data_IF_159652943050
#
_entry.id   IF_159652943050
#
_cell.length_a   1.000
_cell.length_b   1.000
_cell.length_c   1.000
_cell.angle_alpha   90.00
_cell.angle_beta   90.00
_cell.angle_gamma   90.00
#
_symmetry.space_group_name_H-M   'P 1'
#
loop_
_entity.id
_entity.type
_entity.pdbx_description
1 polymer ?
#
# COMPACT_ATOMS: atom_id res chain seq x y z
N UNK A 1 -9.62 5.48 -6.69
CA UNK A 1 -9.13 4.06 -8.02
C UNK A 1 -10.41 2.79 -7.95
N UNK A 2 -10.25 2.13 -9.34
CA UNK A 2 -11.00 1.13 -9.01
C UNK A 2 -10.08 -0.28 -9.38
N UNK A 3 -10.07 -1.53 -8.17
CA UNK A 3 -8.98 -2.06 -8.56
C UNK A 3 -9.95 -3.67 -8.69
N UNK A 4 -9.22 -4.49 -9.19
CA UNK A 4 -9.03 -5.83 -8.80
C UNK A 4 -7.96 -6.45 -7.94
N UNK A 5 -8.65 -7.41 -7.04
CA UNK A 5 -7.57 -7.80 -6.22
C UNK A 5 -7.60 -9.31 -5.87
N UNK A 6 -6.81 -10.17 -5.68
CA UNK A 6 -7.25 -11.61 -5.09
C UNK A 6 -8.06 -11.21 -3.79
N UNK A 7 -8.84 -12.23 -3.88
CA UNK A 7 -9.86 -12.24 -2.08
C UNK A 7 -9.03 -13.45 -1.19
N UNK A 8 -7.99 -14.20 -1.61
CA UNK A 8 -7.45 -14.53 -0.17
C UNK A 8 -5.99 -13.66 0.28
N UNK A 9 -5.65 -13.62 -0.69
CA UNK A 9 -4.04 -12.71 -0.52
C UNK A 9 -4.05 -11.40 -0.61
N UNK A 10 -4.85 -10.78 -1.06
CA UNK A 10 -5.16 -9.30 -1.07
C UNK A 10 -4.21 -8.63 -1.89
N UNK A 11 -3.57 -9.56 -2.73
CA UNK A 11 -2.77 -9.10 -3.98
C UNK A 11 -3.53 -8.08 -5.05
N UNK A 12 -2.92 -7.09 -5.16
CA UNK A 12 -3.78 -5.95 -6.12
C UNK A 12 -3.48 -6.33 -7.25
N UNK A 13 -4.02 -7.12 -8.30
CA UNK A 13 -3.29 -7.96 -9.75
C UNK A 13 -3.77 -6.30 -10.82
N UNK A 14 -4.98 -5.65 -10.62
CA UNK A 14 -4.88 -4.43 -11.36
C UNK A 14 -5.75 -3.10 -10.88
N UNK A 15 -5.41 -1.74 -11.82
CA UNK A 15 -5.64 -0.63 -11.41
C UNK A 15 -6.35 -0.02 -12.51
N UNK A 16 -7.53 0.98 -12.17
CA UNK A 16 -8.05 2.02 -13.06
C UNK A 16 -8.44 3.20 -12.52
N UNK A 17 -8.02 4.33 -12.84
CA UNK A 17 -8.06 5.32 -12.17
C UNK A 17 -9.60 6.05 -12.83
N UNK A 18 -10.54 6.09 -12.05
CA UNK A 18 -12.13 6.87 -12.04
C UNK A 18 -11.40 8.87 -12.59
N UNK A 19 -11.56 8.97 -13.72
CA UNK A 19 -11.26 10.18 -14.41
C UNK A 19 -12.68 11.45 -14.69
N UNK A 20 -13.82 10.19 -14.48
CA UNK A 20 -15.10 10.89 -15.00
C UNK A 20 -15.21 11.02 -16.54
N UNK A 21 -16.08 12.03 -17.04
CA UNK A 21 -16.19 11.66 -18.50
C UNK A 21 -15.01 12.57 -19.35
N UNK A 22 -14.28 11.64 -20.24
CA UNK A 22 -13.18 12.78 -20.67
C UNK A 22 -13.76 13.06 -22.10
N UNK A 23 -12.52 14.07 -22.27
CA UNK A 23 -12.92 14.75 -23.97
C UNK A 23 -12.75 13.87 -25.01
N UNK A 24 -13.33 14.20 -25.88
CA UNK A 24 -13.33 13.20 -27.76
C UNK A 24 -11.40 12.54 -27.52
N UNK A 25 -11.44 11.83 -28.09
CA UNK A 25 -10.22 11.80 -28.22
C UNK A 25 -10.03 9.83 -27.63
N UNK A 26 -8.44 9.46 -27.52
CA UNK A 26 -8.41 7.97 -27.66
C UNK A 26 -8.57 7.36 -26.19
N UNK A 27 -8.30 8.78 -25.17
CA UNK A 27 -9.12 8.43 -23.47
C UNK A 27 -10.26 8.14 -23.68
N UNK A 28 -11.54 8.64 -24.14
CA UNK A 28 -12.69 8.87 -24.40
C UNK A 28 -13.17 7.48 -24.05
N UNK A 29 -13.05 7.01 -23.26
CA UNK A 29 -12.98 5.23 -22.79
C UNK A 29 -14.56 5.29 -22.35
N UNK A 30 -15.78 4.69 -21.90
CA UNK A 30 -17.34 4.15 -21.79
C UNK A 30 -16.88 3.79 -20.06
N UNK A 31 -17.27 4.75 -19.02
CA UNK A 31 -17.42 4.43 -17.51
C UNK A 31 -18.37 3.12 -17.11
N UNK A 32 -19.42 2.89 -18.09
CA UNK A 32 -20.46 1.70 -17.26
C UNK A 32 -19.34 0.28 -17.10
N UNK A 33 -20.46 0.12 -16.40
CA UNK A 33 -19.67 -0.79 -15.22
C UNK A 33 -19.23 -2.19 -15.93
N UNK A 34 -19.94 -1.97 -17.32
CA UNK A 34 -19.21 -3.60 -18.17
C UNK A 34 -18.13 -3.09 -18.67
N UNK A 35 -17.70 -2.41 -19.79
CA UNK A 35 -16.60 -1.71 -19.76
C UNK A 35 -15.62 -1.28 -18.74
N UNK A 36 -15.68 -1.29 -17.51
CA UNK A 36 -14.99 -1.22 -16.90
C UNK A 36 -14.36 -2.06 -15.87
N UNK A 37 -15.45 -3.30 -15.63
CA UNK A 37 -14.76 -4.40 -15.15
C UNK A 37 -14.28 -5.16 -16.27
N UNK A 38 -14.56 -5.56 -17.90
CA UNK A 38 -13.80 -6.13 -18.75
C UNK A 38 -12.26 -5.40 -19.04
N UNK A 39 -12.15 -4.30 -18.73
CA UNK A 39 -10.75 -3.49 -18.70
C UNK A 39 -9.94 -3.93 -17.36
N UNK A 40 -10.62 -4.30 -16.10
CA UNK A 40 -9.69 -4.42 -15.05
C UNK A 40 -9.53 -6.23 -15.01
N UNK A 41 -10.62 -6.56 -15.36
CA UNK A 41 -10.56 -8.28 -15.49
C UNK A 41 -9.52 -8.51 -16.92
N UNK A 42 -8.91 -8.09 -17.45
CA UNK A 42 -8.07 -8.59 -19.30
C UNK A 42 -7.60 -9.38 -18.94
N UNK A 43 -6.29 -8.93 -17.15
CA UNK A 43 -5.11 -9.84 -17.39
C UNK A 43 -5.67 -11.30 -16.62
N UNK A 44 -6.53 -11.54 -16.22
CA UNK A 44 -7.01 -12.66 -15.57
C UNK A 44 -8.21 -13.32 -16.66
N UNK A 45 -7.94 -12.91 -17.79
CA UNK A 45 -9.21 -13.72 -18.64
C UNK A 45 -8.91 -14.51 -18.99
N UNK A 46 -10.17 -15.81 -19.08
CA UNK A 46 -10.13 -17.01 -19.50
C UNK A 46 -9.00 -17.84 -18.75
N UNK A 47 -8.76 -17.30 -17.13
CA UNK A 47 -7.96 -17.98 -16.59
C UNK A 47 -8.76 -19.10 -15.70
N UNK A 48 -10.30 -18.80 -16.15
CA UNK A 48 -11.07 -19.85 -15.30
C UNK A 48 -11.30 -19.14 -13.82
N UNK A 49 -10.86 -18.57 -13.24
CA UNK A 49 -11.14 -17.89 -11.89
C UNK A 49 -12.62 -17.44 -11.96
N UNK A 50 -12.72 -17.31 -10.55
CA UNK A 50 -14.37 -16.25 -10.62
C UNK A 50 -13.87 -15.12 -9.99
N UNK A 51 -14.79 -14.27 -10.23
CA UNK A 51 -14.99 -12.92 -10.15
C UNK A 51 -16.04 -12.76 -8.92
N UNK A 52 -15.80 -11.73 -8.39
CA UNK A 52 -16.66 -11.40 -6.78
C UNK A 52 -16.86 -10.05 -7.36
N UNK A 53 -18.32 -9.08 -7.50
CA UNK A 53 -18.08 -7.42 -8.04
C UNK A 53 -19.26 -7.09 -6.87
N UNK A 54 -19.14 -6.24 -6.66
CA UNK A 54 -19.84 -5.03 -5.83
C UNK A 54 -21.26 -4.52 -6.83
N UNK A 55 -22.35 -4.41 -6.05
CA UNK A 55 -23.47 -4.10 -6.22
C UNK A 55 -23.37 -2.59 -7.60
N UNK A 56 -22.35 -1.70 -7.30
CA UNK A 56 -21.86 -0.66 -8.39
C UNK A 56 -21.49 -0.83 -9.68
N UNK A 57 -21.02 -2.45 -9.10
CA UNK A 57 -20.39 -3.01 -10.80
C UNK A 57 -21.38 -4.11 -11.69
N UNK A 58 -22.32 -3.72 -11.20
CA UNK A 58 -23.69 -4.91 -11.26
C UNK A 58 -24.69 -4.79 -12.58
N UNK A 59 -24.72 -5.02 -14.15
CA UNK A 59 -25.19 -5.09 -15.26
C UNK A 59 -25.69 -6.55 -15.08
N UNK A 60 -27.03 -6.47 -16.16
CA UNK A 60 -27.42 -7.74 -16.86
C UNK A 60 -26.45 -7.81 -17.67
N UNK A 61 -26.07 -6.98 -18.60
CA UNK A 61 -25.26 -7.41 -19.95
C UNK A 61 -23.84 -7.79 -19.43
N UNK A 62 -23.10 -7.45 -18.47
CA UNK A 62 -22.01 -7.70 -17.92
C UNK A 62 -22.30 -9.33 -17.25
N UNK A 63 -23.29 -9.51 -16.25
CA UNK A 63 -23.71 -10.78 -16.17
C UNK A 63 -23.78 -12.25 -17.25
N UNK A 64 -24.20 -11.71 -18.39
CA UNK A 64 -24.16 -12.72 -19.55
C UNK A 64 -22.87 -12.62 -20.07
N UNK A 65 -22.06 -11.76 -20.02
CA UNK A 65 -20.69 -11.49 -20.36
C UNK A 65 -19.80 -12.72 -19.64
N UNK A 66 -20.06 -12.05 -18.64
CA UNK A 66 -19.34 -13.35 -17.56
C UNK A 66 -19.60 -14.59 -17.37
N UNK A 67 -20.77 -14.82 -17.48
CA UNK A 67 -21.69 -16.14 -17.40
C UNK A 67 -21.04 -16.72 -18.84
N UNK A 68 -21.19 -16.18 -19.77
CA UNK A 68 -20.01 -16.89 -21.35
C UNK A 68 -18.45 -17.25 -20.68
N UNK A 69 -18.31 -16.88 -20.23
CA UNK A 69 -16.51 -16.69 -19.47
C UNK A 69 -16.36 -17.40 -18.39
N UNK A 70 -17.39 -18.26 -17.83
CA UNK A 70 -17.58 -19.15 -16.21
C UNK A 70 -17.08 -18.26 -15.26
N UNK A 71 -17.54 -17.01 -14.99
CA UNK A 71 -16.65 -15.80 -14.22
C UNK A 71 -18.35 -15.57 -13.40
N UNK A 72 -18.43 -15.62 -12.35
CA UNK A 72 -19.04 -15.28 -10.96
C UNK A 72 -19.37 -13.69 -11.58
N UNK A 73 -21.16 -13.49 -10.74
CA UNK A 73 -21.44 -12.43 -10.89
C UNK A 73 -22.67 -12.27 -9.66
N UNK A 74 -22.68 -10.86 -9.18
CA UNK A 74 -23.98 -10.57 -7.98
C UNK A 74 -24.61 -9.95 -8.95
N UNK A 75 -26.27 -9.85 -9.05
CA UNK A 75 -27.53 -8.89 -9.97
C UNK A 75 -28.29 -8.16 -8.60
N UNK A 76 -28.80 -7.18 -9.07
CA UNK A 76 -30.09 -6.81 -8.36
C UNK A 76 -30.63 -5.75 -8.98
N UNK A 77 -30.82 -5.98 -10.97
CA UNK A 77 -31.69 -5.55 -11.24
C UNK A 77 -32.32 -6.25 -13.29
N UNK A 78 -33.43 -6.33 -12.77
CA UNK A 78 -34.17 -7.47 -13.45
C UNK A 78 -34.68 -8.45 -13.39
N UNK A 79 -34.93 -9.53 -11.98
CA UNK A 79 -35.17 -10.67 -11.74
C UNK A 79 -36.78 -10.78 -11.55
N UNK A 80 -37.44 -11.83 -11.79
CA UNK A 80 -38.50 -12.54 -11.10
C UNK A 80 -39.52 -11.35 -10.56
N UNK A 81 -40.33 -10.56 -10.41
CA UNK A 81 -41.23 -10.38 -9.68
C UNK A 81 -41.21 -11.17 -8.04
N UNK A 82 -41.35 -12.19 -8.30
CA UNK A 82 -41.19 -13.26 -7.15
C UNK A 82 -39.59 -13.14 -6.39
N UNK A 83 -38.62 -12.80 -7.22
CA UNK A 83 -37.78 -12.79 -6.38
C UNK A 83 -37.12 -11.23 -5.68
N UNK A 84 -37.75 -10.28 -6.45
CA UNK A 84 -37.78 -8.99 -5.69
C UNK A 84 -38.42 -8.47 -4.62
N UNK A 85 -40.07 -9.06 -4.59
CA UNK A 85 -41.16 -8.88 -4.12
C UNK A 85 -41.28 -9.00 -2.63
N UNK A 86 -40.88 -8.25 -1.58
CA UNK A 86 -40.55 -8.41 -0.15
C UNK A 86 -41.72 -8.23 0.88
N UNK A 87 -42.82 -7.96 0.03
CA UNK A 87 -44.44 -8.24 0.88
C UNK A 87 -45.07 -9.27 1.06
N UNK A 88 -45.29 -9.57 2.81
CA UNK A 88 -45.11 -10.49 3.17
C UNK A 88 -44.47 -11.48 3.00
N UNK A 89 -43.23 -11.95 2.98
CA UNK A 89 -42.27 -12.74 2.87
C UNK A 89 -41.62 -13.18 3.74
N UNK A 90 -41.86 -14.23 4.41
CA UNK A 90 -40.92 -14.79 5.86
C UNK A 90 -39.39 -14.61 5.59
N UNK A 91 -38.73 -14.74 6.77
CA UNK A 91 -37.59 -14.73 6.23
C UNK A 91 -36.83 -16.12 6.13
N UNK A 92 -35.98 -15.96 5.57
CA UNK A 92 -35.09 -17.27 4.79
C UNK A 92 -34.86 -17.13 3.52
N UNK A 93 -34.71 -18.08 2.85
CA UNK A 93 -33.79 -17.78 1.40
C UNK A 93 -34.81 -18.52 0.67
N UNK A 94 -34.59 -18.57 -0.44
CA UNK A 94 -35.01 -18.84 -1.91
C UNK A 94 -34.58 -18.75 -2.80
N UNK A 95 -34.50 -20.36 -3.92
CA UNK A 95 -33.14 -20.55 -4.60
C UNK A 95 -34.30 -20.76 -5.87
N UNK A 96 -33.55 -19.80 -7.58
CA UNK A 96 -34.52 -19.62 -8.46
C UNK A 96 -33.17 -20.11 -9.51
N UNK A 97 -33.61 -20.82 -9.79
CA UNK A 97 -32.67 -21.85 -11.08
C UNK A 97 -33.10 -21.06 -12.85
N UNK A 98 -31.85 -21.08 -13.07
CA UNK A 98 -31.87 -20.53 -14.87
C UNK A 98 -30.83 -21.43 -15.63
N UNK A 99 -30.88 -21.70 -16.75
CA UNK A 99 -29.61 -22.93 -17.22
C UNK A 99 -28.42 -22.20 -16.82
N UNK A 100 -27.86 -21.14 -16.64
CA UNK A 100 -26.70 -20.93 -16.47
C UNK A 100 -26.13 -19.95 -15.00
N UNK A 101 -27.21 -19.53 -14.78
CA UNK A 101 -27.08 -19.41 -13.31
C UNK A 101 -28.38 -19.19 -12.33
N UNK A 102 -27.42 -19.54 -10.89
CA UNK A 102 -28.62 -19.21 -9.73
C UNK A 102 -28.89 -17.80 -9.33
N UNK A 103 -30.22 -17.67 -9.05
CA UNK A 103 -30.63 -16.25 -8.15
C UNK A 103 -31.08 -16.64 -6.70
N UNK A 104 -30.72 -15.74 -5.93
CA UNK A 104 -30.60 -16.49 -4.68
C UNK A 104 -31.55 -15.30 -3.88
N UNK A 105 -32.83 -14.85 -3.61
CA UNK A 105 -32.83 -14.25 -2.59
C UNK A 105 -32.70 -14.11 -1.53
N UNK A 106 -32.72 -13.53 -0.63
CA UNK A 106 -32.02 -14.11 0.95
C UNK A 106 -32.42 -12.84 1.38
N UNK A 107 -33.91 -13.27 2.53
CA UNK A 107 -35.00 -12.52 3.59
C UNK A 107 -33.98 -12.45 5.29
N UNK A 108 -32.67 -11.69 5.18
CA UNK A 108 -32.12 -12.38 6.87
C UNK A 108 -32.93 -11.45 7.88
N UNK A 109 -33.93 -10.53 7.57
CA UNK A 109 -34.80 -9.90 7.83
C UNK A 109 -36.13 -9.47 7.84
N UNK A 110 -37.22 -9.11 8.65
CA UNK A 110 -38.49 -8.43 7.87
C UNK A 110 -38.44 -7.32 6.91
N UNK A 111 -38.57 -6.85 5.95
CA UNK A 111 -38.05 -5.58 5.13
C UNK A 111 -36.54 -5.47 4.39
N UNK A 112 -36.32 -6.37 4.57
CA UNK A 112 -34.71 -6.63 3.53
C UNK A 112 -34.25 -7.69 3.16
N UNK A 113 -34.20 -7.57 1.68
CA UNK A 113 -34.05 -8.80 0.58
C UNK A 113 -32.70 -7.98 0.06
N UNK A 114 -31.80 -9.18 0.46
CA UNK A 114 -30.28 -9.93 -0.06
C UNK A 114 -30.36 -10.17 -1.52
N UNK A 115 -30.61 -9.85 -2.60
CA UNK A 115 -30.50 -10.54 -4.30
C UNK A 115 -29.07 -10.62 -4.11
N UNK A 116 -28.84 -12.03 -4.82
CA UNK A 116 -27.55 -12.84 -5.16
C UNK A 116 -27.44 -13.50 -6.24
N UNK A 117 -26.67 -13.41 -7.27
CA UNK A 117 -26.84 -14.23 -8.35
C UNK A 117 -25.17 -14.85 -8.60
N UNK A 118 -25.52 -16.35 -8.72
CA UNK A 118 -24.39 -17.24 -9.12
C UNK A 118 -24.43 -18.10 -10.21
N UNK A 119 -23.25 -18.34 -10.60
CA UNK A 119 -23.11 -19.29 -11.71
C UNK A 119 -22.02 -20.41 -11.13
N UNK A 120 -21.71 -20.81 -9.72
CA UNK A 120 -20.96 -22.02 -9.51
C UNK A 120 -22.08 -22.70 -8.35
N UNK A 121 -23.00 -22.03 -8.00
CA UNK A 121 -23.37 -22.76 -7.04
C UNK A 121 -25.14 -23.07 -7.95
N UNK A 122 -25.27 -24.51 -7.67
CA UNK A 122 -26.40 -24.95 -8.68
C UNK A 122 -27.31 -25.82 -7.06
N UNK A 123 -26.58 -25.94 -6.33
CA UNK A 123 -27.57 -26.61 -5.26
C UNK A 123 -28.00 -25.52 -4.20
N UNK A 124 -28.97 -25.87 -3.41
CA UNK A 124 -29.89 -25.43 -2.30
C UNK A 124 -29.08 -25.51 -0.87
N UNK A 125 -27.82 -25.57 -0.59
CA UNK A 125 -26.60 -25.61 0.66
C UNK A 125 -27.28 -24.19 1.78
N UNK A 126 -27.37 -25.25 2.47
CA UNK A 126 -27.53 -23.82 3.81
C UNK A 126 -26.81 -24.78 4.88
N UNK A 127 -25.99 -24.04 5.47
CA UNK A 127 -25.05 -23.91 6.84
C UNK A 127 -25.96 -24.29 7.83
N UNK A 128 -25.78 -25.39 8.42
CA UNK A 128 -26.36 -25.81 9.50
C UNK A 128 -25.69 -25.13 11.18
N UNK A 129 -24.94 -24.27 10.81
CA UNK A 129 -24.22 -23.27 11.88
C UNK A 129 -24.88 -22.62 11.63
N UNK A 130 -24.98 -21.46 10.93
CA UNK A 130 -25.31 -20.51 10.29
C UNK A 130 -27.18 -19.90 9.81
N UNK A 131 -26.86 -21.19 9.57
CA UNK A 131 -28.53 -20.48 9.12
C UNK A 131 -28.72 -20.11 8.07
N UNK A 132 -27.39 -20.01 7.27
CA UNK A 132 -27.26 -18.77 6.34
C UNK A 132 -27.05 -20.09 4.74
N UNK A 133 -27.11 -19.45 3.46
CA UNK A 133 -26.89 -20.26 2.31
C UNK A 133 -25.33 -20.13 1.99
N UNK A 134 -25.08 -21.50 1.90
CA UNK A 134 -23.65 -21.67 1.82
C UNK A 134 -22.89 -20.15 0.86
N UNK A 135 -23.54 -20.26 -0.29
CA UNK A 135 -23.55 -18.98 -1.46
C UNK A 135 -23.32 -17.86 -0.50
N UNK A 136 -24.18 -16.93 0.45
CA UNK A 136 -23.94 -15.92 0.96
C UNK A 136 -22.35 -15.88 2.04
N UNK A 137 -21.87 -17.08 2.43
CA UNK A 137 -20.82 -17.17 3.20
C UNK A 137 -19.61 -16.92 2.33
N UNK A 138 -19.35 -17.73 1.37
CA UNK A 138 -18.55 -17.46 0.33
C UNK A 138 -18.59 -16.03 -0.40
N UNK A 139 -19.82 -15.70 -0.82
CA UNK A 139 -19.83 -14.10 -0.98
C UNK A 139 -19.49 -13.11 -0.01
N UNK A 140 -19.54 -13.27 1.25
CA UNK A 140 -18.83 -12.34 2.00
C UNK A 140 -17.26 -12.72 2.91
N UNK A 141 -17.19 -14.04 2.21
CA UNK A 141 -15.49 -14.10 2.73
C UNK A 141 -14.68 -13.33 0.84
N UNK A 142 -15.32 -13.05 -0.08
CA UNK A 142 -14.83 -12.84 -1.58
C UNK A 142 -15.29 -11.51 -1.93
N UNK A 143 -16.26 -10.83 -1.21
CA UNK A 143 -16.73 -9.83 -1.24
C UNK A 143 -15.87 -8.70 -1.89
N UNK A 144 -15.94 -7.43 -2.26
CA UNK A 144 -14.43 -6.49 -2.84
C UNK A 144 -14.81 -5.06 -1.42
N UNK A 145 -15.86 -5.38 -0.70
CA UNK A 145 -15.70 -4.65 0.45
C UNK A 145 -14.52 -5.38 1.04
N UNK A 146 -14.47 -6.61 1.45
CA UNK A 146 -13.98 -7.21 2.98
C UNK A 146 -12.03 -6.87 2.27
N UNK A 147 -12.35 -7.17 0.84
CA UNK A 147 -10.92 -7.22 0.33
C UNK A 147 -9.98 -5.79 0.58
N UNK A 148 -10.97 -4.27 -0.02
CA UNK A 148 -10.88 -3.43 -0.46
C UNK A 148 -10.56 -2.46 1.51
N UNK A 149 -11.46 -2.90 1.76
CA UNK A 149 -11.24 -2.88 3.62
C UNK A 149 -9.85 -2.93 4.05
N UNK A 150 -9.51 -4.43 3.97
CA UNK A 150 -8.43 -5.05 4.46
C UNK A 150 -7.34 -4.30 3.52
N UNK A 151 -7.22 -4.08 2.37
CA UNK A 151 -5.95 -3.30 1.66
C UNK A 151 -5.91 -1.58 2.40
N UNK A 152 -7.43 -1.14 2.53
CA UNK A 152 -7.59 0.31 3.09
C UNK A 152 -6.93 0.20 4.35
N UNK A 153 -7.24 -0.76 5.12
CA UNK A 153 -6.25 -0.88 6.44
C UNK A 153 -5.01 -1.15 6.38
N UNK A 154 -4.46 -1.98 5.92
CA UNK A 154 -3.22 -2.06 5.82
C UNK A 154 -2.37 -0.80 4.96
N UNK A 155 -3.22 0.25 4.03
CA UNK A 155 -2.48 1.36 3.57
C UNK A 155 -2.82 2.53 4.62
N UNK A 156 -3.88 2.14 5.37
CA UNK A 156 -4.16 3.26 6.68
C UNK A 156 -2.91 3.08 7.68
N UNK A 157 -2.79 1.99 8.16
CA UNK A 157 -1.72 1.57 9.53
C UNK A 157 -0.18 1.61 9.32
N UNK A 158 0.25 2.27 7.67
CA UNK A 158 1.31 2.47 6.77
C UNK A 158 1.27 3.13 5.99
N UNK A 159 0.84 4.44 5.91
CA UNK A 159 0.38 5.30 5.11
C UNK A 159 1.85 6.29 4.35
N UNK A 160 2.19 6.03 3.25
CA UNK A 160 3.61 7.22 2.95
C UNK A 160 2.85 8.40 2.34
N UNK A 161 1.54 8.25 2.04
CA UNK A 161 0.97 9.43 1.51
C UNK A 161 1.10 10.85 2.30
N UNK A 162 1.62 12.22 1.52
CA UNK A 162 1.88 13.48 2.41
C UNK A 162 0.88 14.50 1.78
N UNK A 163 0.76 15.72 2.43
CA UNK A 163 -0.26 16.40 1.83
C UNK A 163 0.73 17.04 0.49
N UNK A 164 -0.25 17.05 -0.75
CA UNK A 164 0.09 17.53 -2.04
C UNK A 164 -1.20 18.31 -2.44
N UNK A 165 -0.73 19.50 -2.93
CA UNK A 165 -1.69 20.56 -3.56
C UNK A 165 -1.86 19.65 -5.27
N UNK A 166 -1.36 19.24 -5.60
CA UNK A 166 -1.09 18.19 -7.04
C UNK A 166 -1.54 16.80 -6.72
N UNK A 167 -2.81 16.76 -7.48
CA UNK A 167 -3.83 15.37 -7.68
C UNK A 167 -3.08 14.37 -8.27
N UNK A 168 -2.26 14.04 -9.19
CA UNK A 168 -0.99 13.17 -9.55
C UNK A 168 -0.02 13.06 -8.42
N UNK A 169 0.01 13.23 -7.53
CA UNK A 169 0.94 12.87 -5.89
C UNK A 169 -0.23 12.31 -5.35
N UNK A 170 -1.44 12.21 -5.05
CA UNK A 170 -2.06 11.05 -5.20
C UNK A 170 -2.05 10.33 -4.82
N UNK A 171 -2.16 9.98 -6.42
CA UNK A 171 -2.07 8.46 -7.05
C UNK A 171 -0.68 7.42 -6.78
N UNK A 172 0.27 8.68 -7.34
CA UNK A 172 1.69 8.24 -6.91
C UNK A 172 1.78 7.72 -5.23
N UNK A 173 0.97 8.24 -4.19
CA UNK A 173 1.16 7.79 -2.89
C UNK A 173 0.39 6.92 -2.85
N UNK A 174 -1.05 6.13 -3.85
CA UNK A 174 -1.81 5.39 -3.48
C UNK A 174 -0.78 4.34 -4.14
N UNK A 175 -0.77 4.47 -5.00
CA UNK A 175 0.50 3.31 -6.26
C UNK A 175 1.67 3.02 -5.40
N UNK A 176 2.20 4.03 -4.35
CA UNK A 176 3.59 3.69 -3.23
C UNK A 176 3.04 2.46 -2.10
N UNK A 177 1.87 2.85 -1.71
CA UNK A 177 0.94 2.16 -0.90
C UNK A 177 0.60 0.25 -0.88
N UNK A 178 0.40 0.39 -1.96
CA UNK A 178 -0.10 -0.84 -3.16
C UNK A 178 0.99 -1.26 -3.63
N UNK A 179 1.83 -1.04 -3.81
CA UNK A 179 2.98 -1.73 -4.20
C UNK A 179 3.91 -2.07 -2.89
N UNK A 180 3.88 -1.48 -1.95
CA UNK A 180 4.62 -1.69 -0.86
C UNK A 180 4.00 -3.06 -0.39
N UNK A 181 2.59 -3.69 -0.46
CA UNK A 181 1.76 -4.17 0.11
C UNK A 181 2.03 -5.63 -1.10
N UNK A 182 1.89 -5.66 -2.23
CA UNK A 182 1.78 -6.59 -2.74
C UNK A 182 3.62 -6.73 -3.05
N UNK A 183 4.90 -6.02 -2.61
CA UNK A 183 5.59 -7.01 -2.58
C UNK A 183 5.98 -7.45 -1.38
N UNK A 184 5.31 -7.36 -0.14
CA UNK A 184 5.31 -7.94 0.97
C UNK A 184 4.93 -9.47 0.90
N UNK A 185 3.37 -9.53 -0.02
CA UNK A 185 2.43 -10.25 -0.60
C UNK A 185 3.98 -11.72 -1.35
N UNK A 186 4.78 -11.05 -2.42
CA UNK A 186 5.35 -11.68 -2.93
C UNK A 186 6.64 -12.02 -2.17
N UNK A 187 6.79 -11.25 -1.32
CA UNK A 187 8.09 -11.90 -0.12
C UNK A 187 7.64 -12.84 0.53
N UNK A 188 6.64 -12.76 1.58
CA UNK A 188 5.67 -14.16 1.86
C UNK A 188 6.04 -15.30 1.27
N UNK A 189 5.40 -15.05 0.06
CA UNK A 189 4.69 -16.19 -1.05
C UNK A 189 5.95 -17.07 -1.54
N UNK A 190 7.67 -16.02 -1.51
CA UNK A 190 8.50 -16.80 -1.77
C UNK A 190 9.44 -17.14 -0.62
N UNK A 191 9.26 -16.94 0.22
CA UNK A 191 9.56 -17.12 2.19
C UNK A 191 8.62 -17.56 3.05
N UNK A 192 7.45 -18.79 2.41
CA UNK A 192 7.34 -19.13 3.64
C UNK A 192 7.58 -19.41 5.08
N UNK A 193 9.09 -19.65 5.49
CA UNK A 193 9.21 -19.88 6.75
C UNK A 193 9.81 -18.65 7.19
N UNK A 194 9.85 -17.80 6.43
CA UNK A 194 9.98 -16.21 7.00
C UNK A 194 8.91 -15.14 7.64
N UNK A 195 8.78 -15.53 9.29
CA UNK A 195 7.47 -14.56 9.54
C UNK A 195 7.90 -13.20 9.92
N UNK A 196 8.31 -12.29 9.10
CA UNK A 196 9.34 -11.16 9.42
C UNK A 196 7.77 -10.38 9.41
N UNK A 197 7.70 -9.18 10.28
CA UNK A 197 6.96 -8.21 10.88
C UNK A 197 6.78 -7.36 9.74
N UNK A 198 5.68 -6.52 9.04
CA UNK A 198 5.46 -5.57 8.06
C UNK A 198 5.89 -4.62 8.45
N UNK A 199 6.80 -3.67 9.88
CA UNK A 199 6.85 -2.87 10.00
C UNK A 199 8.48 -2.85 9.82
N UNK A 200 9.20 -4.59 9.79
CA UNK A 200 10.45 -4.91 9.56
C UNK A 200 10.76 -4.69 8.18
N UNK A 201 9.86 -5.18 7.19
CA UNK A 201 10.30 -5.49 6.00
C UNK A 201 9.85 -4.33 5.17
N UNK A 202 9.07 -3.08 5.15
CA UNK A 202 9.21 -2.28 5.08
C UNK A 202 10.66 -1.36 5.71
N UNK A 203 10.95 -1.55 6.62
CA UNK A 203 11.94 -0.96 7.41
C UNK A 203 13.11 -1.27 5.84
N UNK A 204 13.39 -2.63 5.87
CA UNK A 204 14.43 -3.59 5.11
C UNK A 204 14.19 -2.84 3.61
N UNK A 205 13.37 -2.61 3.01
CA UNK A 205 12.56 -2.04 1.39
C UNK A 205 13.20 -0.64 1.62
N UNK A 206 13.03 0.39 2.48
CA UNK A 206 13.34 1.39 2.77
C UNK A 206 14.42 1.95 2.55
N UNK A 207 15.40 0.71 3.29
CA UNK A 207 17.12 1.22 3.38
C UNK A 207 17.57 0.07 2.31
N UNK A 208 17.19 -0.88 1.27
CA UNK A 208 17.52 -1.57 0.37
C UNK A 208 17.25 -0.24 -1.17
N UNK A 209 16.20 0.20 -0.73
CA UNK A 209 15.99 1.47 -2.19
C UNK A 209 16.96 2.79 -2.18
N UNK A 210 17.24 2.84 -0.32
CA UNK A 210 18.11 4.21 -0.67
C UNK A 210 19.50 3.79 -0.42
N UNK A 211 19.82 2.38 -0.40
CA UNK A 211 21.31 2.50 -0.01
C UNK A 211 22.17 2.79 -1.36
N UNK A 212 21.94 2.83 -2.96
CA UNK A 212 23.05 3.30 -3.88
C UNK A 212 22.78 4.24 -3.54
N UNK A 213 22.06 5.36 -3.30
CA UNK A 213 21.91 6.52 -3.58
C UNK A 213 22.77 6.82 -2.04
N UNK A 214 22.72 6.36 -1.47
CA UNK A 214 23.60 6.55 0.26
C UNK A 214 24.84 6.42 0.13
N UNK A 215 25.27 5.44 -0.47
CA UNK A 215 26.81 4.69 -1.06
C UNK A 215 27.29 6.04 -2.19
N UNK A 216 26.19 6.75 -3.18
CA UNK A 216 26.95 7.62 -3.84
C UNK A 216 27.10 9.16 -2.93
N UNK A 217 26.48 9.48 -2.07
CA UNK A 217 26.40 10.35 -1.33
C UNK A 217 27.65 10.88 -0.43
N UNK A 218 27.82 9.01 0.06
CA UNK A 218 28.94 9.33 1.31
C UNK A 218 30.12 10.18 0.28
N UNK A 219 30.55 9.36 -1.05
CA UNK A 219 31.80 9.82 -1.97
C UNK A 219 31.67 11.41 -2.73
N UNK A 220 30.46 12.10 -2.17
CA UNK A 220 30.46 13.08 -2.67
C UNK A 220 31.68 14.05 -1.98
N UNK A 221 32.43 15.29 -2.11
CA UNK A 221 33.25 16.13 -1.58
C UNK A 221 32.01 17.20 -0.56
N UNK A 222 31.05 17.47 -1.38
CA UNK A 222 30.48 19.07 -0.65
C UNK A 222 29.25 18.76 0.34
N UNK A 223 29.37 16.99 1.06
CA UNK A 223 28.47 16.76 1.92
C UNK A 223 29.35 17.11 3.34
N UNK A 224 28.22 17.40 4.60
CA UNK A 224 28.67 17.82 5.72
C UNK A 224 29.13 16.61 6.02
N UNK A 225 30.47 16.61 7.19
CA UNK A 225 31.49 15.56 7.94
C UNK A 225 30.05 14.66 8.70
N UNK A 226 29.49 15.16 9.02
CA UNK A 226 28.23 14.37 9.85
C UNK A 226 27.49 13.53 9.38
N UNK A 227 27.16 13.82 8.11
CA UNK A 227 26.12 13.35 6.98
C UNK A 227 27.05 12.07 6.39
N UNK A 228 28.12 12.44 6.18
CA UNK A 228 28.89 11.33 5.86
C UNK A 228 29.40 10.53 6.75
N UNK A 229 29.89 10.60 8.01
CA UNK A 229 29.86 9.58 8.91
C UNK A 229 28.28 8.90 9.29
N UNK A 230 27.74 9.22 9.57
CA UNK A 230 25.95 8.63 9.42
C UNK A 230 26.05 7.65 7.96
N UNK A 231 26.20 8.09 6.94
CA UNK A 231 25.68 7.64 5.98
C UNK A 231 26.89 6.17 5.81
N UNK A 232 27.93 6.40 6.08
CA UNK A 232 29.49 5.49 6.44
C UNK A 232 28.90 4.45 7.60
N UNK A 233 28.42 4.94 8.79
CA UNK A 233 27.95 3.47 9.70
C UNK A 233 26.70 3.10 9.17
N UNK A 234 25.57 3.78 8.63
CA UNK A 234 24.45 3.09 8.10
C UNK A 234 24.83 1.85 6.94
N UNK A 235 25.43 2.30 5.84
CA UNK A 235 25.82 1.49 4.39
C UNK A 235 27.07 0.77 4.77
N UNK A 236 27.57 0.54 6.48
CA UNK A 236 28.77 -0.15 6.16
C UNK A 236 30.30 -0.10 5.52
N UNK A 237 30.57 0.99 5.24
CA UNK A 237 31.28 1.51 4.49
C UNK A 237 32.96 1.56 5.30
N UNK A 238 33.56 1.08 5.24
CA UNK A 238 35.14 1.27 6.16
C UNK A 238 35.29 2.64 5.07
N UNK A 239 35.83 3.38 5.98
CA UNK A 239 36.04 4.80 6.16
C UNK A 239 37.54 4.61 6.81
N UNK A 240 38.40 4.07 5.64
CA UNK A 240 39.98 4.31 6.34
C UNK A 240 39.89 5.16 7.28
N UNK A 241 40.77 5.18 8.34
CA UNK A 241 40.75 6.12 9.46
C UNK A 241 41.85 7.75 8.54
N UNK A 242 41.21 8.56 8.86
CA UNK A 242 42.18 9.93 8.19
C UNK A 242 43.56 9.91 8.66
N UNK A 243 44.29 9.38 8.20
CA UNK A 243 45.96 9.56 8.65
C UNK A 243 46.23 10.52 8.59
N UNK A 244 45.51 11.05 7.54
CA UNK A 244 46.46 12.64 6.90
C UNK A 244 46.05 13.74 8.38
N UNK A 245 47.27 13.68 9.19
CA UNK A 245 47.37 15.05 9.94
C UNK A 245 47.23 16.37 8.49
N UNK A 246 45.89 16.44 8.92
CA UNK A 246 45.31 18.49 8.73
C UNK A 246 46.33 19.05 9.31
N UNK A 247 46.84 19.65 8.99
CA UNK A 247 47.96 20.47 9.79
C UNK A 247 47.23 21.68 10.07
N UNK A 248 46.33 21.78 9.29
CA UNK A 248 45.26 23.13 9.50
C UNK A 248 43.84 22.86 9.59
N UNK A 249 43.13 23.28 10.33
CA UNK A 249 41.41 22.98 10.43
C UNK A 249 40.65 24.48 10.42
N UNK A 250 39.22 24.10 10.19
CA UNK A 250 38.57 25.77 10.60
C UNK A 250 38.83 25.56 12.33
N UNK A 251 38.68 26.87 13.06
CA UNK A 251 38.27 27.03 13.86
C UNK A 251 37.17 26.50 14.53
N UNK A 252 36.52 25.65 15.56
CA UNK A 252 35.57 25.11 15.85
C UNK A 252 34.25 25.91 16.37
N UNK A 253 34.62 26.84 16.70
CA UNK A 253 33.47 28.39 17.32
C UNK A 253 33.81 29.14 16.58
N UNK A 254 34.41 29.36 15.31
CA UNK A 254 34.13 30.41 14.60
C UNK A 254 32.59 30.20 13.75
N UNK A 255 31.97 31.39 13.57
CA UNK A 255 31.10 31.12 12.58
C UNK A 255 31.32 30.79 11.05
N UNK A 256 30.20 29.91 10.47
CA UNK A 256 30.36 29.69 9.14
C UNK A 256 31.06 30.33 7.97
N UNK A 257 30.79 32.15 7.95
CA UNK A 257 31.28 32.50 7.15
C UNK A 257 32.34 33.30 7.34
N UNK A 258 32.74 33.49 8.42
CA UNK A 258 34.49 33.57 8.82
C UNK A 258 35.69 32.76 7.91
N UNK A 259 35.36 31.43 8.16
CA UNK A 259 35.86 30.38 7.48
C UNK A 259 37.29 30.55 7.84
N UNK A 260 37.75 31.19 9.20
CA UNK A 260 39.31 31.45 9.71
C UNK A 260 40.01 29.88 9.80
N UNK A 261 40.99 29.40 9.09
CA UNK A 261 41.91 28.65 9.15
C UNK A 261 42.90 27.83 10.34
N UNK A 262 43.24 27.80 11.08
CA UNK A 262 43.76 27.66 12.13
C UNK A 262 44.47 25.93 12.19
N UNK A 263 45.93 26.30 12.74
CA UNK A 263 47.25 25.05 12.98
C UNK A 263 47.05 24.61 14.79
N UNK A 264 46.13 25.37 15.42
CA UNK A 264 46.37 25.15 16.78
C UNK A 264 45.27 24.60 17.05
N UNK A 265 45.32 23.66 18.02
CA UNK A 265 43.90 22.95 18.92
C UNK A 265 44.01 22.75 20.46
N UNK A 266 42.79 22.54 20.80
CA UNK A 266 42.92 22.76 21.98
C UNK A 266 43.44 20.90 22.81
N UNK A 267 44.05 21.16 23.64
CA UNK A 267 44.81 19.84 24.21
C UNK A 267 44.12 18.68 24.72
N UNK A 268 42.89 19.45 25.60
CA UNK A 268 41.85 18.32 25.61
C UNK A 268 40.79 17.59 24.80
N UNK A 269 40.90 18.19 24.38
CA UNK A 269 39.37 17.94 22.87
C UNK A 269 39.90 17.55 21.62
N UNK A 270 41.34 18.02 21.35
CA UNK A 270 41.69 18.21 19.70
C UNK A 270 41.35 18.84 18.86
N UNK A 271 39.90 19.50 19.32
CA UNK A 271 39.66 20.37 18.42
C UNK A 271 39.98 21.64 17.72
N UNK A 272 40.01 21.99 16.67
CA UNK A 272 41.34 23.35 16.18
C UNK A 272 40.89 24.34 17.05
N UNK A 273 41.59 25.16 17.25
CA UNK A 273 41.33 26.49 18.14
C UNK A 273 41.81 27.72 17.30
N UNK A 274 41.27 29.18 17.57
CA UNK A 274 42.43 30.54 17.13
C UNK A 274 43.25 30.84 18.16
N UNK A 275 44.29 31.46 17.81
CA UNK A 275 45.09 32.05 18.82
C UNK A 275 44.41 33.14 19.60
N UNK A 276 43.17 33.98 19.14
CA UNK A 276 42.54 35.13 19.74
C UNK A 276 41.82 34.08 21.12
N UNK A 277 42.14 32.78 21.48
CA UNK A 277 40.98 31.74 22.21
C UNK A 277 41.86 31.39 22.69
N UNK A 278 43.18 31.21 23.48
CA UNK A 278 43.80 30.66 24.60
C UNK A 278 44.33 29.30 24.13
N UNK A 279 45.32 28.50 25.02
CA UNK A 279 45.32 27.54 24.58
C UNK A 279 44.40 26.38 24.93
N UNK A 280 43.59 26.36 25.64
CA UNK A 280 42.22 25.53 25.81
C UNK A 280 41.15 25.81 25.25
N UNK A 281 40.15 25.08 24.49
CA UNK A 281 38.95 25.57 24.43
C UNK A 281 37.78 26.03 25.31
N UNK A 282 36.82 27.13 25.56
CA UNK A 282 35.82 27.65 26.25
C UNK A 282 35.27 26.32 26.98
N UNK A 283 34.53 25.76 26.19
CA UNK A 283 34.04 24.24 27.11
C UNK A 283 34.64 23.27 27.53
N UNK A 284 36.62 23.30 27.15
CA UNK A 284 37.13 22.43 28.22
C UNK A 284 37.61 23.23 29.68
N UNK A 285 37.79 24.48 29.17
CA UNK A 285 37.94 25.40 30.44
C UNK A 285 36.65 26.03 31.49
N UNK A 286 35.41 25.19 30.84
CA UNK A 286 34.46 25.59 32.19
C UNK A 286 34.22 24.02 32.63
N UNK A 287 34.39 23.04 32.10
CA UNK A 287 34.38 21.88 32.33
C UNK A 287 35.59 21.63 33.82
N UNK A 288 36.21 22.33 33.34
CA UNK A 288 37.60 22.02 34.56
C UNK A 288 37.25 22.99 35.62
N UNK A 289 36.43 24.07 35.48
CA UNK A 289 36.18 24.52 36.81
C UNK A 289 35.04 24.28 37.72
N UNK A 290 34.30 23.70 36.91
CA UNK A 290 32.54 22.84 37.54
C UNK A 290 33.31 21.80 38.47
N UNK A 291 34.33 21.14 38.50
CA UNK A 291 35.26 19.80 38.96
C UNK A 291 35.62 20.06 40.29
N UNK A 292 36.04 21.76 40.39
CA UNK A 292 36.94 22.06 41.16
C UNK A 292 35.66 23.16 42.68
N UNK A 293 34.65 22.30 42.62
CA UNK A 293 34.08 22.74 43.63
C UNK A 293 33.17 21.62 44.02
#
# INVERSE_FOLDING_TARGET
MYAISDAKMYYTDNLKVYVGKQPKGPFSVSNSALALVDRLYQPIRETGQNLTTDNIFTSLELAELLLSQKITMKKTRALPPECVNEKNRPVGTMFAYRENCTIIPYIPKEGKNVLLTSNIHDDDSISNVTGKPEFVTDYNCTKGGVIVDTVDQLCANYNYARNARRWPMVIFYSLLNISAINSEIIFHGNNPKDNILRRHFLENLSFALMNNHLKARAYSEYILRTMRSRICEICHIDTEPNTGTETNGRYFFCSSKKNRKTRYFCKCCKKFICLEHRTVCEDCFQKHMTHDD
#
